data_IF_590800869361
#
_entry.id   IF_590800869361
#
_cell.length_a   1.000
_cell.length_b   1.000
_cell.length_c   1.000
_cell.angle_alpha   90.00
_cell.angle_beta   90.00
_cell.angle_gamma   90.00
#
_symmetry.space_group_name_H-M   'P 1'
#
loop_
_entity.id
_entity.type
_entity.pdbx_description
1 polymer ?
#
# COMPACT_ATOMS: atom_id res chain seq x y z
N UNK A 1 -9.97 -13.42 -7.78
CA UNK A 1 -10.22 -12.57 -6.41
C UNK A 1 -8.85 -12.62 -6.38
N UNK A 2 -8.42 -11.55 -5.95
CA UNK A 2 -6.94 -10.98 -5.77
C UNK A 2 -6.45 -11.09 -4.33
N UNK A 3 -6.78 -12.67 -3.80
CA UNK A 3 -6.14 -13.01 -2.44
C UNK A 3 -4.53 -13.26 -2.35
N UNK A 4 -4.20 -12.18 -1.31
CA UNK A 4 -2.17 -12.73 -1.29
C UNK A 4 -2.12 -14.34 -0.12
N UNK A 5 -1.11 -14.58 -1.02
CA UNK A 5 -0.96 -15.65 -0.60
C UNK A 5 -0.31 -15.50 0.92
N UNK A 6 -0.68 -16.72 1.97
CA UNK A 6 -0.53 -16.32 3.79
C UNK A 6 1.07 -16.33 4.00
N UNK A 7 1.71 -17.10 3.36
CA UNK A 7 3.50 -17.07 3.18
C UNK A 7 3.97 -15.63 3.32
N UNK A 8 3.35 -15.12 1.51
CA UNK A 8 3.86 -13.31 1.12
C UNK A 8 3.56 -12.47 2.57
N UNK A 9 2.19 -12.38 2.78
CA UNK A 9 1.75 -12.00 4.27
C UNK A 9 2.64 -11.83 5.44
N UNK A 10 3.12 -13.18 5.40
CA UNK A 10 3.65 -13.53 7.01
C UNK A 10 5.49 -12.53 6.66
N UNK A 11 6.07 -13.16 5.57
CA UNK A 11 7.45 -12.52 5.20
C UNK A 11 6.97 -10.78 4.92
N UNK A 12 6.54 -10.22 4.47
CA UNK A 12 5.89 -8.75 4.49
C UNK A 12 5.39 -8.29 6.13
N UNK A 13 5.02 -8.81 6.98
CA UNK A 13 4.58 -8.63 8.38
C UNK A 13 5.90 -8.73 9.46
N UNK A 14 7.05 -9.95 8.74
CA UNK A 14 8.18 -9.80 9.20
C UNK A 14 8.92 -8.60 9.28
N UNK A 15 8.80 -8.29 8.02
CA UNK A 15 9.77 -6.82 7.45
C UNK A 15 9.81 -5.68 8.33
N UNK A 16 7.93 -5.69 8.45
CA UNK A 16 7.29 -4.78 8.52
C UNK A 16 7.64 -4.16 9.93
N UNK A 17 7.62 -5.60 10.90
CA UNK A 17 8.14 -5.51 12.49
C UNK A 17 9.54 -5.00 12.86
N UNK A 18 10.60 -5.62 11.73
CA UNK A 18 11.83 -5.23 11.54
C UNK A 18 12.25 -4.00 11.62
N UNK A 19 11.42 -3.13 10.73
CA UNK A 19 11.59 -1.90 10.50
C UNK A 19 10.83 -0.92 11.10
N UNK A 20 9.51 -1.29 11.98
CA UNK A 20 8.69 -0.29 12.47
C UNK A 20 8.62 -0.27 13.90
N UNK A 21 8.30 0.56 15.05
CA UNK A 21 7.73 0.45 16.00
C UNK A 21 6.24 -0.19 16.35
N UNK A 22 5.65 -0.63 17.21
CA UNK A 22 4.39 -0.94 17.32
C UNK A 22 3.14 0.00 17.14
N UNK A 23 3.55 1.44 17.27
CA UNK A 23 2.50 2.55 17.03
C UNK A 23 2.76 3.15 16.15
N UNK A 24 3.55 2.84 14.73
CA UNK A 24 4.27 3.78 14.37
C UNK A 24 2.81 3.22 12.82
N UNK A 25 2.46 4.22 11.86
CA UNK A 25 1.22 3.85 10.71
C UNK A 25 1.98 3.25 9.90
N UNK A 26 1.48 2.24 9.09
CA UNK A 26 2.12 1.86 7.88
C UNK A 26 1.27 2.07 7.16
N UNK A 27 1.73 2.72 5.90
CA UNK A 27 0.77 2.93 4.34
C UNK A 27 0.83 1.91 3.53
N UNK A 28 -0.43 0.99 4.10
CA UNK A 28 -1.13 0.34 2.64
C UNK A 28 -2.57 0.16 2.24
N UNK A 29 -2.34 -0.37 1.06
CA UNK A 29 -3.77 -0.50 0.45
C UNK A 29 -4.20 -2.12 1.17
N UNK A 30 -3.49 -2.56 1.74
CA UNK A 30 -3.69 -4.22 2.35
C UNK A 30 -3.46 -3.88 3.94
N UNK A 31 -4.79 -3.41 4.59
CA UNK A 31 -4.28 -3.69 6.02
C UNK A 31 -4.04 -5.25 6.55
N UNK A 32 -4.05 -6.19 5.64
CA UNK A 32 -3.60 -7.50 6.40
C UNK A 32 -2.39 -7.52 6.79
N UNK A 33 -1.54 -6.20 5.93
CA UNK A 33 -0.07 -6.77 6.16
C UNK A 33 0.62 -6.10 7.91
N UNK A 34 -0.72 -5.00 7.90
CA UNK A 34 -0.23 -4.23 9.01
C UNK A 34 -0.87 -5.43 10.36
N UNK A 35 -2.02 -5.99 10.12
CA UNK A 35 -2.50 -6.81 11.10
C UNK A 35 -1.66 -7.76 11.34
N UNK A 36 -1.53 -8.65 10.36
CA UNK A 36 -0.10 -10.04 11.05
C UNK A 36 0.97 -9.20 11.13
N UNK A 37 1.49 -7.56 11.32
CA UNK A 37 2.80 -7.64 11.64
C UNK A 37 2.16 -6.80 13.44
N UNK A 38 1.20 -6.90 13.38
CA UNK A 38 0.78 -5.99 15.61
C UNK A 38 1.22 -4.90 15.34
N UNK A 39 0.57 -3.66 13.85
CA UNK A 39 0.52 -3.02 13.89
C UNK A 39 -0.32 -1.57 14.02
N UNK A 40 -0.39 -0.56 14.05
CA UNK A 40 -1.40 0.16 14.52
C UNK A 40 -2.11 0.64 12.52
N UNK A 41 -3.16 0.53 12.85
CA UNK A 41 -3.70 0.66 11.27
C UNK A 41 -4.70 1.90 11.46
N UNK A 42 -4.23 2.86 10.79
CA UNK A 42 -4.98 4.15 10.70
C UNK A 42 -5.70 4.16 10.22
N UNK A 43 -7.23 4.60 10.29
CA UNK A 43 -8.26 5.06 9.12
C UNK A 43 -8.22 5.91 8.20
N UNK A 44 -7.69 5.62 7.22
CA UNK A 44 -7.33 7.23 6.35
C UNK A 44 -5.92 6.39 5.68
N UNK A 45 -4.77 5.49 6.24
CA UNK A 45 -3.37 5.32 5.74
C UNK A 45 -3.66 3.42 5.28
N UNK A 46 -4.53 3.13 5.62
CA UNK A 46 -4.80 2.01 5.12
C UNK A 46 -6.43 1.91 4.91
N UNK A 47 -6.40 2.36 3.30
CA UNK A 47 -7.92 2.22 3.08
C UNK A 47 -7.81 1.26 1.55
N UNK A 48 -8.97 0.19 1.96
CA UNK A 48 -9.30 -0.86 0.80
C UNK A 48 -9.96 0.30 -0.51
N UNK A 49 -10.12 1.56 -0.33
CA UNK A 49 -10.38 2.37 -1.67
C UNK A 49 -9.40 2.60 -2.19
N UNK A 50 -7.69 2.27 -2.04
CA UNK A 50 -6.93 3.12 -3.03
C UNK A 50 -7.00 1.64 -4.07
N UNK A 51 -7.92 1.26 -4.05
CA UNK A 51 -8.25 -0.17 -5.27
C UNK A 51 -8.87 1.00 -6.24
N UNK A 52 -8.75 0.77 -7.49
CA UNK A 52 -9.10 1.25 -8.80
C UNK A 52 -10.32 -0.25 -8.59
N UNK A 53 -11.69 0.29 -8.53
CA UNK A 53 -12.13 -1.07 -8.86
C UNK A 53 -12.09 -1.35 -10.19
N UNK A 54 -11.51 -2.14 -10.87
CA UNK A 54 -11.66 -2.75 -11.86
C UNK A 54 -12.23 -4.12 -11.96
N UNK A 55 -11.82 -4.67 -10.59
CA UNK A 55 -12.56 -6.32 -10.33
C UNK A 55 -13.90 -5.76 -9.61
N UNK A 56 -13.88 -5.23 -9.27
CA UNK A 56 -14.95 -4.89 -8.46
C UNK A 56 -16.54 -4.53 -9.78
N UNK A 57 -16.74 -6.13 -10.85
CA UNK A 57 -17.32 -5.59 -11.98
C UNK A 57 -18.88 -5.48 -12.25
N UNK A 58 -19.27 -4.70 -11.30
CA UNK A 58 -20.63 -4.28 -10.62
C UNK A 58 -21.15 -2.55 -10.31
N UNK A 59 -19.39 -1.65 -10.33
CA UNK A 59 -19.92 -0.62 -10.04
C UNK A 59 -19.96 0.14 -11.53
N UNK A 60 -20.32 0.96 -12.05
CA UNK A 60 -20.25 2.02 -13.82
C UNK A 60 -18.94 2.76 -13.16
N UNK A 61 -17.81 3.03 -14.35
CA UNK A 61 -16.64 3.58 -14.52
C UNK A 61 -16.73 4.45 -13.78
N UNK A 62 -17.87 5.38 -14.23
CA UNK A 62 -17.84 6.81 -13.83
C UNK A 62 -18.19 7.57 -12.49
N UNK A 63 -19.05 6.37 -11.68
CA UNK A 63 -19.61 6.37 -10.11
C UNK A 63 -18.12 5.61 -9.38
N UNK A 64 -17.03 5.10 -10.02
CA UNK A 64 -15.84 4.60 -9.60
C UNK A 64 -15.23 5.49 -8.59
N UNK A 65 -14.70 6.68 -9.64
CA UNK A 65 -14.17 8.17 -9.36
C UNK A 65 -14.80 8.64 -7.97
N UNK A 66 -15.32 8.12 -8.01
CA UNK A 66 -16.76 9.28 -6.54
C UNK A 66 -16.10 8.26 -4.99
N UNK A 67 -15.70 6.97 -5.22
CA UNK A 67 -15.40 6.15 -3.94
C UNK A 67 -13.94 5.55 -4.07
N UNK A 68 -13.06 6.61 -5.09
CA UNK A 68 -11.59 6.85 -5.23
C UNK A 68 -11.61 7.63 -3.79
N UNK A 69 -10.16 7.54 -2.72
CA UNK A 69 -9.49 8.70 -2.31
C UNK A 69 -9.39 9.77 -2.88
N UNK A 70 -9.72 11.07 -2.23
CA UNK A 70 -8.93 11.65 -2.83
C UNK A 70 -7.35 11.74 -2.69
N UNK A 71 -6.92 11.69 -3.84
CA UNK A 71 -5.46 11.91 -4.21
C UNK A 71 -4.57 12.72 -2.87
N UNK A 72 -5.12 14.15 -2.95
CA UNK A 72 -4.43 15.08 -2.28
C UNK A 72 -4.28 14.58 -0.52
N UNK A 73 -5.46 14.00 0.08
CA UNK A 73 -5.09 12.95 1.36
C UNK A 73 -3.68 12.30 0.97
N UNK A 74 -3.70 10.77 0.52
CA UNK A 74 -2.33 10.46 0.37
C UNK A 74 -1.43 10.92 0.14
N UNK A 75 -1.45 12.31 -0.95
CA UNK A 75 0.06 13.00 -1.20
C UNK A 75 0.65 13.94 0.32
N UNK A 76 -0.82 14.42 1.02
CA UNK A 76 -0.72 14.97 2.19
C UNK A 76 -0.04 13.76 3.62
N UNK A 77 -0.24 12.86 3.47
CA UNK A 77 -0.13 11.41 4.24
C UNK A 77 1.67 11.36 3.96
N UNK A 78 2.16 10.97 3.09
CA UNK A 78 3.23 10.78 2.53
C UNK A 78 4.39 11.82 2.85
N UNK A 79 3.79 12.86 2.71
CA UNK A 79 4.86 14.45 2.96
C UNK A 79 4.71 15.03 4.26
N UNK A 80 3.26 15.02 5.04
CA UNK A 80 3.18 15.27 5.97
C UNK A 80 3.26 14.99 7.17
N UNK A 81 3.14 13.25 7.05
CA UNK A 81 2.95 12.34 8.76
C UNK A 81 4.51 11.68 8.87
N UNK A 82 4.52 11.42 10.25
CA UNK A 82 5.36 10.64 10.27
C UNK A 82 4.91 9.08 9.91
N UNK A 83 5.08 8.81 8.78
CA UNK A 83 5.22 7.45 8.11
C UNK A 83 6.29 6.99 7.24
N UNK A 84 7.03 5.87 7.76
CA UNK A 84 8.22 5.85 7.52
C UNK A 84 8.11 4.55 6.40
N UNK A 85 7.28 3.41 6.74
CA UNK A 85 6.84 2.45 6.01
C UNK A 85 5.61 2.40 4.87
N UNK A 86 6.13 1.95 3.76
CA UNK A 86 4.80 2.44 2.46
C UNK A 86 4.84 0.77 2.06
N UNK A 87 3.56 -0.03 2.01
CA UNK A 87 4.13 -1.75 1.39
C UNK A 87 2.50 -1.31 0.46
N UNK A 88 3.25 -1.94 -0.92
CA UNK A 88 2.97 -1.93 -1.99
C UNK A 88 2.56 -2.97 -2.69
N UNK A 89 1.35 -3.96 -2.92
CA UNK A 89 0.96 -4.95 -3.35
C UNK A 89 0.59 -4.47 -4.69
N UNK A 90 1.77 -4.95 -5.80
CA UNK A 90 1.83 -4.37 -7.24
C UNK A 90 0.34 -5.19 -7.90
N UNK A 91 0.27 -6.23 -7.58
CA UNK A 91 -1.37 -7.44 -8.06
C UNK A 91 -2.24 -6.58 -8.16
N UNK A 92 -2.25 -5.44 -7.04
CA UNK A 92 -3.43 -4.72 -7.80
C UNK A 92 -3.46 -3.98 -8.43
N UNK A 93 -3.84 -3.86 -9.46
CA UNK A 93 -3.25 -2.43 -10.60
C UNK A 93 -4.39 -1.44 -9.89
N UNK A 94 -4.54 -1.27 -8.79
CA UNK A 94 -5.17 -0.22 -8.31
C UNK A 94 -4.65 0.61 -7.58
N UNK A 95 -3.53 0.70 -6.86
CA UNK A 95 -2.84 1.42 -6.35
C UNK A 95 -2.25 2.71 -7.00
N UNK A 96 -2.58 3.98 -6.46
CA UNK A 96 -2.04 5.48 -7.65
C UNK A 96 -0.54 4.66 -7.77
N UNK A 97 0.02 4.40 -7.12
CA UNK A 97 1.74 4.33 -7.32
C UNK A 97 1.90 2.76 -8.32
N UNK A 98 1.17 2.36 -9.17
CA UNK A 98 1.32 1.40 -10.26
C UNK A 98 1.46 2.28 -11.66
N UNK A 99 -0.10 3.49 -11.76
CA UNK A 99 -0.10 4.09 -12.94
C UNK A 99 -0.27 5.65 -12.74
N UNK A 100 -0.16 6.41 -11.36
CA UNK A 100 -0.06 8.03 -11.95
C UNK A 100 1.62 7.91 -11.45
N UNK A 101 1.89 8.60 -12.62
CA UNK A 101 2.74 8.94 -12.59
C UNK A 101 3.71 10.18 -11.55
N UNK A 102 2.98 11.05 -10.90
CA UNK A 102 2.82 11.74 -10.33
C UNK A 102 3.38 11.28 -8.84
N UNK A 103 2.37 10.04 -8.60
CA UNK A 103 2.47 9.27 -6.86
C UNK A 103 3.52 8.50 -7.21
N UNK A 104 3.85 7.96 -8.35
CA UNK A 104 5.23 7.08 -8.24
C UNK A 104 6.26 7.83 -8.36
N UNK A 105 6.48 9.38 -8.84
CA UNK A 105 7.45 10.17 -8.66
C UNK A 105 7.31 10.18 -7.03
N UNK A 106 6.46 11.09 -6.59
CA UNK A 106 6.14 11.66 -5.11
C UNK A 106 6.56 10.34 -4.38
N UNK A 107 6.52 9.02 -4.74
CA UNK A 107 6.91 7.84 -3.98
C UNK A 107 8.46 7.86 -3.84
N UNK A 108 8.76 7.94 -5.59
CA UNK A 108 10.78 7.54 -5.35
C UNK A 108 11.50 9.31 -4.45
N UNK A 109 10.89 10.57 -4.61
CA UNK A 109 11.01 11.61 -3.94
C UNK A 109 11.12 11.21 -2.58
N UNK A 110 10.37 10.90 -1.55
CA UNK A 110 10.09 10.89 -0.47
C UNK A 110 10.75 9.34 0.49
N UNK A 111 10.80 8.17 -0.91
CA UNK A 111 11.23 6.70 -0.31
C UNK A 111 12.33 6.29 -0.92
N UNK A 112 12.81 5.32 -0.41
CA UNK A 112 13.33 3.86 -1.30
C UNK A 112 13.02 2.84 -1.05
N UNK A 113 13.26 1.90 -2.13
CA UNK A 113 13.00 0.71 -1.84
C UNK A 113 13.67 -0.21 -0.92
N UNK A 114 13.13 -0.51 0.14
CA UNK A 114 13.74 -1.27 0.98
C UNK A 114 13.62 -2.80 0.70
N UNK A 115 13.06 -3.61 0.02
CA UNK A 115 12.81 -5.23 0.10
C UNK A 115 11.34 -5.02 -1.20
N UNK A 116 11.32 -6.49 -1.93
CA UNK A 116 10.37 -6.58 -2.65
C UNK A 116 10.49 -8.21 -2.26
N UNK A 117 8.97 -8.75 -2.20
CA UNK A 117 8.37 -10.04 -1.38
C UNK A 117 8.13 -11.04 -2.56
N UNK A 118 8.43 -11.86 -3.68
CA UNK A 118 7.95 -12.10 -3.98
C UNK A 118 6.81 -13.23 -3.65
N UNK A 119 5.57 -13.02 -4.71
CA UNK A 119 4.50 -13.89 -4.67
C UNK A 119 4.25 -15.47 -5.36
N UNK A 120 4.45 -16.28 -4.96
CA UNK A 120 4.62 -17.82 -5.49
C UNK A 120 3.59 -18.19 -6.96
N UNK A 121 2.60 -17.23 -6.58
CA UNK A 121 1.80 -17.41 -7.92
C UNK A 121 0.94 -16.24 -8.26
N UNK A 122 1.37 -15.02 -8.18
CA UNK A 122 1.30 -14.15 -9.25
C UNK A 122 2.35 -13.41 -9.37
N UNK A 123 2.43 -12.84 -11.15
CA UNK A 123 3.59 -12.37 -11.18
C UNK A 123 4.50 -10.76 -10.96
N UNK A 124 3.46 -10.09 -9.94
CA UNK A 124 3.60 -9.11 -9.29
C UNK A 124 3.95 -9.73 -7.91
N UNK A 125 5.13 -8.36 -7.22
CA UNK A 125 5.27 -8.36 -5.49
C UNK A 125 4.57 -7.96 -5.03
N UNK A 126 5.01 -7.86 -3.56
CA UNK A 126 5.18 -6.87 -2.79
C UNK A 126 6.47 -6.09 -2.83
N UNK A 127 6.12 -4.79 -2.44
CA UNK A 127 7.13 -3.92 -2.60
C UNK A 127 7.04 -2.87 -1.20
N UNK A 128 8.18 -2.94 -0.35
CA UNK A 128 8.10 -2.25 0.98
C UNK A 128 9.05 -1.47 0.70
N UNK A 129 9.10 0.01 1.12
CA UNK A 129 9.54 1.41 0.36
C UNK A 129 9.46 1.59 2.20
N UNK A 130 11.01 2.73 2.00
CA UNK A 130 11.37 3.30 3.94
C UNK A 130 11.34 4.72 3.02
N UNK A 131 11.08 5.54 4.28
CA UNK A 131 11.20 7.17 3.76
C UNK A 131 12.50 7.26 4.16
N UNK A 132 13.09 8.34 2.96
CA UNK A 132 14.55 8.78 3.04
C UNK A 132 14.97 10.06 4.74
N UNK A 133 15.87 9.29 4.93
CA UNK A 133 16.74 9.88 5.80
C UNK A 133 16.63 11.71 6.12
#
# INVERSE_FOLDING_TARGET
>A
TGSIPHQTAREVATILRAHSALGEEILTAQGLFTFYADRFLPFGASHPGWYLEERVGTVPTELRRLFLPDKEVLRRAMREKPIRLVAIDRRTREVYFNYDPEMQALLKSEYHLLETVPSPYEEDPVEIWIKND
#
